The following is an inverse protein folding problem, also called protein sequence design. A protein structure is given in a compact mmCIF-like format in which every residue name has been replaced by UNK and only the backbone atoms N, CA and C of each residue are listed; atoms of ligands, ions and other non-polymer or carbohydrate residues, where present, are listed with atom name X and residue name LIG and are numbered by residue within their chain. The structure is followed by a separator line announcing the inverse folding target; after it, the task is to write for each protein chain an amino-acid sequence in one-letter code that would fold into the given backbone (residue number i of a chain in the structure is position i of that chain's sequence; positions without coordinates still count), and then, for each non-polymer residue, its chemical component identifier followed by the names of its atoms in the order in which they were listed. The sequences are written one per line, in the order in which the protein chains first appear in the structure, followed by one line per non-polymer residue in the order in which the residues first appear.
data_IF_049681282099
#
_entry.id   IF_049681282099
#
_cell.length_a   1.000
_cell.length_b   1.000
_cell.length_c   1.000
_cell.angle_alpha   90.00
_cell.angle_beta   90.00
_cell.angle_gamma   90.00
#
_symmetry.space_group_name_H-M   'P 1'
#
loop_
_entity.id
_entity.type
_entity.pdbx_description
1 polymer ?
#
# COMPACT_ATOMS: atom_id res chain seq x y z
N UNK A 1 5.63 -2.78 -20.88
CA UNK A 1 7.24 -3.73 -19.97
C UNK A 1 6.35 -3.35 -18.47
N UNK A 2 6.26 -1.91 -18.21
CA UNK A 2 5.55 -1.92 -16.46
C UNK A 2 4.61 -2.52 -16.66
N UNK A 3 3.22 -2.39 -17.33
CA UNK A 3 1.98 -3.34 -17.74
C UNK A 3 1.95 -4.51 -17.41
N UNK A 4 3.01 -4.99 -18.34
CA UNK A 4 2.64 -6.36 -18.22
C UNK A 4 3.34 -7.65 -16.74
N UNK A 5 4.19 -6.78 -16.66
CA UNK A 5 5.05 -7.30 -15.16
C UNK A 5 4.35 -7.12 -13.99
N UNK A 6 3.10 -5.84 -13.80
CA UNK A 6 2.53 -5.53 -12.69
C UNK A 6 1.41 -6.38 -12.89
N UNK A 7 0.68 -6.35 -13.74
CA UNK A 7 -0.39 -7.47 -14.36
C UNK A 7 -0.59 -8.97 -14.03
N UNK A 8 0.74 -9.54 -14.32
CA UNK A 8 1.37 -10.41 -14.11
C UNK A 8 1.22 -11.03 -12.81
N UNK A 9 1.51 -9.84 -11.93
CA UNK A 9 2.29 -10.35 -10.58
C UNK A 9 0.84 -10.43 -9.53
N UNK A 10 0.20 -9.19 -9.88
CA UNK A 10 -1.42 -8.92 -9.30
C UNK A 10 -2.22 -9.65 -9.50
N UNK A 11 -2.09 -10.28 -10.91
CA UNK A 11 -3.04 -11.12 -11.13
C UNK A 11 -2.91 -12.76 -10.36
N UNK A 12 -2.04 -12.83 -10.00
CA UNK A 12 -1.49 -14.17 -9.06
C UNK A 12 -2.42 -13.74 -7.53
N UNK A 13 -3.08 -12.40 -6.96
CA UNK A 13 -3.43 -12.43 -5.71
C UNK A 13 -5.08 -12.48 -6.23
N UNK A 14 -5.38 -12.94 -6.75
CA UNK A 14 -7.08 -13.26 -6.99
C UNK A 14 -7.29 -14.56 -5.81
N UNK A 15 -8.21 -13.88 -4.90
CA UNK A 15 -8.64 -14.84 -3.43
C UNK A 15 -9.90 -15.75 -4.40
N UNK A 16 -9.64 -16.35 -3.78
CA UNK A 16 -11.52 -17.41 -4.01
C UNK A 16 -12.94 -17.08 -2.93
N UNK A 17 -13.68 -17.69 -3.32
CA UNK A 17 -14.80 -17.49 -2.25
C UNK A 17 -14.69 -18.48 -1.18
N UNK A 18 -15.22 -18.20 -0.47
CA UNK A 18 -15.27 -19.08 0.86
C UNK A 18 -16.72 -19.90 0.99
N UNK A 19 -16.29 -21.20 1.04
CA UNK A 19 -17.93 -22.17 1.15
C UNK A 19 -17.99 -23.25 2.51
N UNK A 20 -18.27 -22.37 3.19
CA UNK A 20 -18.52 -23.36 4.75
C UNK A 20 -20.24 -24.42 4.73
N UNK A 21 -20.54 -25.13 4.99
CA UNK A 21 -21.84 -25.99 5.47
C UNK A 21 -21.17 -27.14 6.63
N UNK A 22 -22.57 -26.60 7.22
CA UNK A 22 -22.07 -27.41 8.52
C UNK A 22 -23.42 -28.59 8.36
N UNK A 23 -22.70 -29.67 9.59
CA UNK A 23 -23.97 -30.96 9.71
C UNK A 23 -25.44 -30.80 9.37
N UNK A 24 -25.97 -29.75 9.73
CA UNK A 24 -27.58 -29.02 9.45
C UNK A 24 -27.34 -28.89 8.22
N UNK A 25 -26.79 -28.97 7.23
CA UNK A 25 -26.90 -28.17 6.04
C UNK A 25 -27.06 -26.56 5.70
N UNK A 26 -26.56 -26.02 6.93
CA UNK A 26 -26.11 -24.49 7.45
C UNK A 26 -25.31 -24.19 6.01
N UNK A 27 -25.37 -23.12 5.47
CA UNK A 27 -24.44 -22.54 4.37
C UNK A 27 -23.94 -21.12 4.72
N UNK A 28 -22.73 -20.92 5.10
CA UNK A 28 -22.03 -19.79 4.89
C UNK A 28 -20.87 -19.37 3.69
N UNK A 29 -21.52 -18.66 3.00
CA UNK A 29 -20.10 -18.10 2.00
C UNK A 29 -19.81 -16.69 1.92
N UNK A 30 -18.66 -16.62 1.73
CA UNK A 30 -18.07 -15.02 1.53
C UNK A 30 -17.93 -15.14 -0.37
N UNK A 31 -18.39 -14.28 -0.68
CA UNK A 31 -18.30 -13.79 -2.06
C UNK A 31 -17.68 -12.48 -2.59
N UNK A 32 -16.54 -12.68 -3.02
CA UNK A 32 -15.38 -11.55 -3.43
C UNK A 32 -16.58 -10.50 -4.39
N UNK A 33 -16.56 -9.47 -4.18
CA UNK A 33 -17.17 -8.42 -5.22
C UNK A 33 -16.29 -7.53 -5.49
N UNK A 34 -16.30 -7.06 -6.78
CA UNK A 34 -15.19 -5.88 -7.28
C UNK A 34 -16.17 -4.37 -6.70
N UNK A 35 -15.64 -3.67 -5.99
CA UNK A 35 -15.99 -1.87 -5.55
C UNK A 35 -16.21 -1.77 -6.90
N UNK A 36 -17.51 -1.21 -7.17
CA UNK A 36 -18.12 -0.16 -8.78
C UNK A 36 -17.15 0.59 -9.34
N UNK A 37 -16.74 1.45 -8.24
CA UNK A 37 -15.80 2.62 -8.69
C UNK A 37 -14.60 2.79 -8.03
N UNK A 38 -13.89 3.24 -8.56
CA UNK A 38 -12.48 3.62 -7.74
C UNK A 38 -11.98 5.49 -8.32
N UNK A 39 -11.28 6.25 -7.70
CA UNK A 39 -10.61 6.78 -7.68
C UNK A 39 -9.43 6.75 -7.45
N UNK A 40 -8.65 7.49 -8.34
CA UNK A 40 -7.06 7.26 -8.48
C UNK A 40 -6.31 8.84 -8.73
N UNK A 41 -5.75 9.02 -7.44
CA UNK A 41 -4.77 10.07 -7.43
C UNK A 41 -3.53 9.57 -8.09
N UNK A 42 -3.51 10.61 -9.09
CA UNK A 42 -2.17 10.73 -9.66
C UNK A 42 -1.43 11.84 -9.58
N UNK A 43 -0.01 11.59 -8.88
CA UNK A 43 0.77 13.23 -9.57
C UNK A 43 1.49 13.62 -10.62
N UNK A 44 0.88 14.92 -10.90
CA UNK A 44 0.95 14.92 -12.49
C UNK A 44 2.12 14.54 -13.64
N UNK A 45 3.05 13.81 -12.82
CA UNK A 45 4.32 13.15 -14.48
C UNK A 45 4.26 11.71 -14.26
N UNK A 46 3.68 11.18 -12.71
CA UNK A 46 3.76 9.98 -12.91
C UNK A 46 3.07 8.77 -13.41
N UNK A 47 3.34 8.50 -14.90
CA UNK A 47 2.45 7.40 -15.22
C UNK A 47 3.16 5.86 -14.10
N UNK A 48 3.75 5.61 -13.64
CA UNK A 48 4.27 4.20 -13.00
C UNK A 48 3.08 4.51 -11.48
N UNK A 49 2.60 5.18 -11.11
CA UNK A 49 1.65 5.46 -10.00
C UNK A 49 -0.05 5.31 -10.51
N UNK A 50 0.20 5.99 -11.98
CA UNK A 50 -1.25 5.58 -12.24
C UNK A 50 -1.16 3.94 -12.68
N UNK A 51 -0.26 3.34 -13.43
CA UNK A 51 0.28 1.78 -13.40
C UNK A 51 -0.09 1.16 -12.11
N UNK A 52 0.34 0.86 -11.60
CA UNK A 52 0.41 0.92 -10.32
C UNK A 52 -1.13 0.66 -9.27
N UNK A 53 -1.94 1.80 -9.54
CA UNK A 53 -3.72 2.48 -8.74
C UNK A 53 -4.23 1.00 -9.98
N UNK A 54 -4.29 1.75 -11.23
CA UNK A 54 -5.14 0.95 -11.78
C UNK A 54 -4.78 -0.40 -12.69
N UNK A 55 -3.89 -1.19 -12.80
CA UNK A 55 -3.49 -2.19 -13.00
C UNK A 55 -4.30 -3.02 -12.22
N UNK A 56 -3.89 -3.09 -10.72
CA UNK A 56 -5.21 -3.80 -10.03
C UNK A 56 -6.36 -3.68 -9.82
N UNK A 57 -7.29 -2.71 -10.17
CA UNK A 57 -8.69 -2.26 -10.40
C UNK A 57 -8.88 -2.96 -11.40
N UNK A 58 -8.03 -2.56 -12.68
CA UNK A 58 -8.79 -3.02 -13.98
C UNK A 58 -8.98 -4.59 -13.59
N UNK A 59 -7.48 -5.66 -13.03
CA UNK A 59 -7.61 -7.21 -12.73
C UNK A 59 -9.15 -7.33 -12.03
N UNK A 60 -8.90 -6.69 -10.88
CA UNK A 60 -10.20 -6.88 -10.07
C UNK A 60 -11.40 -6.45 -10.83
N UNK A 61 -11.55 -6.18 -11.86
CA UNK A 61 -12.84 -5.98 -12.84
C UNK A 61 -14.00 -4.40 -12.30
N UNK A 62 -13.02 -3.55 -11.74
CA UNK A 62 -13.77 -2.58 -11.28
C UNK A 62 -14.76 -1.68 -12.44
N UNK A 63 -16.03 -1.34 -12.27
CA UNK A 63 -16.35 -0.97 -13.30
C UNK A 63 -16.43 0.60 -14.02
N UNK A 64 -15.75 1.09 -13.14
CA UNK A 64 -15.75 2.70 -13.07
C UNK A 64 -14.14 3.34 -12.84
N UNK A 65 -13.46 3.69 -13.35
CA UNK A 65 -12.05 4.33 -13.13
C UNK A 65 -12.27 5.72 -13.24
N UNK A 66 -11.58 6.26 -12.17
CA UNK A 66 -11.47 7.80 -12.08
C UNK A 66 -10.14 8.09 -11.99
N UNK A 67 -9.48 9.29 -12.66
CA UNK A 67 -8.57 9.51 -12.25
C UNK A 67 -8.37 10.89 -12.11
N UNK A 68 -7.53 11.12 -11.29
CA UNK A 68 -7.32 13.08 -11.18
C UNK A 68 -6.24 13.07 -11.33
N UNK A 69 -5.83 13.78 -12.08
CA UNK A 69 -5.01 14.27 -12.39
C UNK A 69 -4.36 15.71 -13.10
N UNK A 70 -2.94 16.43 -12.17
CA UNK A 70 -3.05 17.83 -12.57
C UNK A 70 -2.37 17.95 -13.96
N UNK A 71 -2.83 19.28 -14.40
CA UNK A 71 -2.35 19.55 -15.55
C UNK A 71 -0.90 20.27 -15.24
N UNK A 72 0.00 20.19 -16.01
CA UNK A 72 2.09 20.83 -15.80
C UNK A 72 1.79 21.94 -17.12
N UNK A 73 1.94 22.97 -16.92
CA UNK A 73 2.14 23.93 -18.13
C UNK A 73 0.66 23.78 -18.70
N UNK A 74 -0.77 23.85 -18.60
CA UNK A 74 -1.92 24.07 -19.19
C UNK A 74 -2.00 22.41 -19.88
N UNK A 75 -1.12 21.62 -19.33
CA UNK A 75 -1.24 20.27 -20.41
C UNK A 75 -1.54 18.90 -19.44
N UNK A 76 -1.97 17.99 -19.87
CA UNK A 76 -1.88 16.56 -19.25
C UNK A 76 -0.75 15.72 -19.79
N UNK A 77 0.03 15.34 -18.95
CA UNK A 77 1.18 14.40 -19.31
C UNK A 77 0.85 13.58 -20.20
N UNK A 78 1.08 12.91 -21.90
CA UNK A 78 0.83 12.47 -22.50
C UNK A 78 0.90 11.07 -21.85
N UNK A 79 2.20 10.60 -21.55
CA UNK A 79 2.49 9.10 -20.75
C UNK A 79 1.14 8.58 -19.76
N UNK A 80 0.99 9.56 -19.10
CA UNK A 80 -0.13 9.54 -17.79
C UNK A 80 -1.38 8.95 -18.39
N UNK A 81 -1.83 9.97 -19.85
CA UNK A 81 -2.80 9.66 -20.69
C UNK A 81 -3.00 8.08 -21.55
N UNK A 82 -1.42 7.86 -21.85
CA UNK A 82 -1.51 6.86 -22.67
C UNK A 82 -1.44 5.33 -21.76
N UNK A 83 -1.12 5.62 -20.27
CA UNK A 83 -1.33 4.83 -19.43
C UNK A 83 -2.78 4.72 -18.83
N UNK A 84 -3.32 5.46 -18.74
CA UNK A 84 -4.56 5.59 -18.64
C UNK A 84 -5.76 4.75 -19.26
N UNK A 85 -5.47 5.14 -20.93
CA UNK A 85 -6.00 4.53 -21.89
C UNK A 85 -5.96 3.19 -21.82
N UNK A 86 -5.00 2.36 -21.16
CA UNK A 86 -4.03 1.24 -21.93
C UNK A 86 -4.47 0.47 -20.56
N UNK A 87 -5.45 0.90 -19.03
CA UNK A 87 -5.71 0.52 -17.85
C UNK A 87 -7.44 0.44 -18.32
N UNK A 88 -7.87 0.88 -19.04
CA UNK A 88 -9.05 1.27 -18.91
C UNK A 88 -9.68 1.97 -18.28
N UNK A 89 -9.18 3.05 -18.00
CA UNK A 89 -9.50 4.26 -17.12
C UNK A 89 -10.86 4.74 -17.95
N UNK A 90 -11.84 5.35 -17.19
CA UNK A 90 -13.33 5.64 -17.82
C UNK A 90 -13.59 7.43 -18.13
N UNK A 91 -12.32 7.83 -16.91
CA UNK A 91 -12.40 9.91 -17.19
C UNK A 91 -11.27 9.79 -16.22
N UNK A 92 -10.76 10.98 -17.03
CA UNK A 92 -9.39 11.89 -16.16
C UNK A 92 -10.35 13.30 -15.99
N UNK A 93 -9.78 13.64 -14.41
CA UNK A 93 -10.74 15.15 -14.25
C UNK A 93 -9.26 15.84 -13.79
N UNK A 94 -9.14 17.03 -14.37
CA UNK A 94 -8.12 17.65 -14.18
C UNK A 94 -7.62 18.80 -13.07
N UNK A 95 -7.71 17.95 -12.12
CA UNK A 95 -7.35 18.75 -10.54
C UNK A 95 -6.73 17.98 -9.93
N UNK A 96 -5.91 18.82 -8.99
CA UNK A 96 -5.04 18.55 -7.93
C UNK A 96 -5.01 18.49 -6.65
N UNK A 97 -3.71 18.07 -5.81
CA UNK A 97 -4.35 18.57 -4.33
C UNK A 97 -5.59 17.90 -3.28
N UNK A 98 -5.74 18.39 -2.47
CA UNK A 98 -6.84 18.51 -1.59
C UNK A 98 -8.39 18.21 -2.51
N UNK A 99 -8.64 19.10 -3.82
CA UNK A 99 -9.53 19.70 -4.36
C UNK A 99 -9.80 18.39 -4.98
N UNK A 100 -8.95 17.97 -5.61
CA UNK A 100 -8.94 16.48 -6.04
C UNK A 100 -9.90 15.35 -5.46
N UNK A 101 -9.61 15.29 -4.43
CA UNK A 101 -9.74 14.32 -3.21
C UNK A 101 -11.51 14.73 -3.17
N UNK A 102 -11.47 15.66 -2.82
CA UNK A 102 -13.17 16.51 -2.77
C UNK A 102 -13.83 16.09 -4.22
N UNK A 103 -13.76 16.32 -5.43
CA UNK A 103 -14.19 15.78 -6.20
C UNK A 103 -14.47 14.52 -6.67
N UNK A 104 -13.29 13.64 -6.43
CA UNK A 104 -13.32 12.28 -6.34
C UNK A 104 -14.37 12.03 -5.06
N UNK A 105 -14.62 12.46 -4.08
CA UNK A 105 -15.36 11.87 -2.92
C UNK A 105 -17.07 12.61 -3.14
N UNK A 106 -17.31 13.62 -3.66
CA UNK A 106 -18.14 14.13 -3.65
C UNK A 106 -19.30 14.84 -4.60
N UNK A 107 -18.30 14.50 -5.96
CA UNK A 107 -18.80 14.83 -7.31
C UNK A 107 -18.68 14.03 -8.08
N UNK A 108 -17.77 12.81 -8.01
CA UNK A 108 -17.46 11.83 -8.72
C UNK A 108 -18.00 10.78 -7.67
N UNK A 109 -18.31 10.47 -6.89
CA UNK A 109 -18.80 9.94 -5.86
C UNK A 109 -18.42 8.05 -5.85
N UNK A 110 -17.27 8.21 -5.81
CA UNK A 110 -16.46 6.71 -6.14
C UNK A 110 -16.68 5.91 -4.78
N UNK A 111 -16.35 4.61 -4.84
CA UNK A 111 -16.62 4.07 -3.63
C UNK A 111 -15.08 3.91 -2.98
N UNK A 112 -14.22 4.39 -3.18
CA UNK A 112 -12.56 4.24 -2.83
C UNK A 112 -12.25 4.92 -3.53
N UNK A 113 -10.96 5.94 -2.70
CA UNK A 113 -9.98 6.88 -3.21
C UNK A 113 -8.32 5.90 -2.83
N UNK A 114 -8.08 5.70 -4.11
CA UNK A 114 -6.66 5.23 -4.07
C UNK A 114 -5.22 6.18 -4.60
N UNK A 115 -3.95 5.75 -4.14
CA UNK A 115 -2.76 6.47 -4.98
C UNK A 115 -1.98 7.67 -4.20
N UNK A 116 -0.72 7.84 -4.17
CA UNK A 116 0.16 8.53 -2.97
C UNK A 116 0.11 9.91 -3.27
N UNK A 117 0.32 10.89 -2.70
CA UNK A 117 0.24 12.05 -2.61
C UNK A 117 0.53 13.13 -1.62
N UNK A 118 1.03 14.62 -1.68
CA UNK A 118 1.15 15.59 -0.12
C UNK A 118 0.59 15.23 0.93
N UNK A 119 1.25 15.55 1.84
CA UNK A 119 0.02 16.12 3.29
C UNK A 119 -1.10 16.36 3.19
N UNK A 120 -1.32 17.59 2.19
CA UNK A 120 -2.54 17.76 1.70
C UNK A 120 -3.34 16.91 1.10
N UNK A 121 -3.11 15.77 0.42
CA UNK A 121 -3.67 14.84 -0.29
C UNK A 121 -3.75 13.48 0.81
N UNK A 122 -3.04 13.41 1.26
CA UNK A 122 -3.36 12.54 2.66
C UNK A 122 -4.31 12.77 3.85
N UNK A 123 -4.03 14.21 4.30
CA UNK A 123 -5.04 14.88 5.32
C UNK A 123 -6.63 14.90 4.27
N UNK A 124 -6.56 15.26 3.28
CA UNK A 124 -7.57 15.10 2.95
C UNK A 124 -8.06 13.64 2.89
N UNK A 125 -7.86 12.95 2.17
CA UNK A 125 -8.50 11.70 2.63
C UNK A 125 -8.85 10.97 3.92
N UNK A 126 -8.17 11.30 4.65
CA UNK A 126 -8.26 11.39 6.26
C UNK A 126 -9.99 11.63 6.57
N UNK A 127 -10.33 12.70 5.60
CA UNK A 127 -11.29 13.69 6.34
C UNK A 127 -12.60 13.56 5.83
N UNK A 128 -12.30 12.58 4.43
CA UNK A 128 -13.60 12.31 3.66
C UNK A 128 -13.67 10.64 3.90
N UNK A 129 -12.77 9.95 4.95
CA UNK A 129 -12.86 8.48 5.46
C UNK A 129 -14.24 8.39 6.17
N UNK A 130 -14.86 7.24 5.34
CA UNK A 130 -16.52 7.10 5.66
C UNK A 130 -17.69 7.40 5.00
N UNK A 131 -17.28 8.37 4.40
CA UNK A 131 -17.87 8.51 3.09
C UNK A 131 -17.37 8.15 2.09
N UNK A 132 -16.31 8.07 1.51
CA UNK A 132 -15.59 7.42 0.72
C UNK A 132 -14.88 6.29 1.07
N UNK A 133 -14.32 4.93 0.89
CA UNK A 133 -13.54 4.24 1.41
C UNK A 133 -11.74 5.02 0.92
N UNK A 134 -10.69 4.63 1.97
CA UNK A 134 -9.62 5.04 1.29
C UNK A 134 -8.57 3.44 1.42
N UNK A 135 -7.04 3.99 0.73
CA UNK A 135 -6.52 2.40 0.59
C UNK A 135 -6.44 2.22 2.34
N UNK A 136 -6.04 1.44 2.70
CA UNK A 136 -5.56 0.62 4.23
C UNK A 136 -4.41 1.25 5.16
N UNK A 137 -3.28 2.00 4.19
CA UNK A 137 -2.19 2.47 4.37
C UNK A 137 -2.25 4.29 4.66
N UNK A 138 -1.24 4.76 5.43
CA UNK A 138 -0.83 6.07 5.02
C UNK A 138 0.14 6.01 4.43
N UNK A 139 -0.46 7.03 3.05
CA UNK A 139 0.74 7.73 2.24
C UNK A 139 1.54 8.93 2.32
N UNK A 140 2.45 9.04 2.97
CA UNK A 140 3.40 10.18 3.84
C UNK A 140 4.18 10.10 2.06
N UNK A 141 5.01 11.25 3.26
CA UNK A 141 6.62 11.20 2.47
C UNK A 141 7.27 9.69 2.33
N UNK A 142 8.19 9.83 0.94
CA UNK A 142 8.54 8.50 0.94
C UNK A 142 9.91 8.23 1.37
N UNK A 143 10.32 6.99 2.05
CA UNK A 143 11.32 6.35 3.13
C UNK A 143 11.81 5.54 2.33
N UNK A 144 13.22 5.06 2.89
CA UNK A 144 14.34 4.05 2.71
C UNK A 144 15.35 3.93 3.77
N UNK A 145 15.32 2.77 3.94
CA UNK A 145 16.04 2.45 4.96
C UNK A 145 16.87 1.49 4.21
N UNK A 146 17.90 1.32 4.07
CA UNK A 146 19.49 0.64 3.80
C UNK A 146 19.84 0.24 4.96
N UNK A 147 20.01 -1.05 4.96
CA UNK A 147 21.00 -2.13 5.70
C UNK A 147 22.06 -2.42 5.50
N UNK A 148 23.12 -2.03 5.69
CA UNK A 148 24.35 -2.51 5.22
C UNK A 148 25.48 -2.90 5.84
N UNK A 149 27.03 -4.19 5.54
CA UNK A 149 27.48 -4.39 6.04
C UNK A 149 29.19 -3.55 5.43
N UNK A 150 30.02 -4.35 6.02
CA UNK A 150 31.53 -3.59 5.34
C UNK A 150 32.26 -3.65 4.34
N UNK A 151 31.26 -4.89 3.42
CA UNK A 151 31.65 -5.33 2.02
C UNK A 151 30.44 -5.07 1.25
N UNK A 152 29.49 -4.34 1.68
CA UNK A 152 28.54 -3.90 0.71
C UNK A 152 28.90 -3.02 -0.38
N UNK A 153 28.57 -2.64 -0.99
CA UNK A 153 28.93 -1.68 -2.00
C UNK A 153 28.57 -0.01 -1.74
N UNK A 154 29.81 0.50 -1.48
CA UNK A 154 29.46 1.70 -0.86
C UNK A 154 28.89 3.26 -2.44
N UNK A 155 28.94 2.87 -3.17
CA UNK A 155 28.22 3.12 -4.48
C UNK A 155 26.85 3.07 -4.27
N UNK A 156 26.70 1.81 -4.29
CA UNK A 156 24.61 0.94 -4.38
C UNK A 156 24.60 1.82 -2.86
N UNK A 157 25.09 1.76 -2.05
CA UNK A 157 24.23 2.21 -0.61
C UNK A 157 24.22 4.07 -1.06
N UNK A 158 24.95 5.11 -1.43
CA UNK A 158 25.00 5.79 -1.50
C UNK A 158 24.25 6.49 -2.68
N UNK A 159 23.91 5.66 -3.67
CA UNK A 159 22.82 6.06 -4.67
C UNK A 159 21.35 5.25 -4.40
N UNK A 160 21.31 4.67 -3.54
CA UNK A 160 20.05 4.42 -2.96
C UNK A 160 19.36 5.41 -2.10
N UNK A 161 20.32 5.49 -1.08
CA UNK A 161 20.26 6.83 -0.13
C UNK A 161 19.72 8.29 -0.93
N UNK A 162 20.66 8.70 -1.96
CA UNK A 162 20.36 9.64 -2.97
C UNK A 162 18.81 9.40 -3.77
N UNK A 163 19.13 8.29 -4.58
CA UNK A 163 17.71 8.26 -5.27
C UNK A 163 16.21 8.51 -4.63
N UNK A 164 15.87 8.15 -3.53
CA UNK A 164 14.84 8.18 -2.50
C UNK A 164 14.74 10.00 -2.11
N UNK A 165 15.88 10.57 -2.01
CA UNK A 165 15.97 11.88 -1.11
C UNK A 165 16.06 12.32 -2.16
N UNK A 166 15.59 11.95 -3.62
CA UNK A 166 14.86 13.03 -4.61
C UNK A 166 13.70 13.22 -4.92
N UNK A 167 12.81 12.22 -4.22
CA UNK A 167 11.20 12.32 -4.38
C UNK A 167 10.88 13.94 -4.17
N UNK A 168 11.33 14.18 -2.31
CA UNK A 168 11.06 15.31 -1.92
C UNK A 168 11.41 15.95 -0.93
N UNK A 169 11.33 17.24 -0.68
CA UNK A 169 12.11 17.78 0.65
C UNK A 169 11.82 16.94 1.99
N UNK A 170 10.83 16.29 2.12
CA UNK A 170 10.26 15.58 3.51
C UNK A 170 10.58 13.68 2.97
N UNK A 171 11.32 13.41 2.13
CA UNK A 171 11.54 12.23 1.89
C UNK A 171 12.95 11.78 2.91
N UNK A 172 12.50 10.59 3.16
CA UNK A 172 13.90 10.10 4.46
C UNK A 172 14.73 8.82 3.67
N UNK A 173 15.77 9.00 4.37
CA UNK A 173 16.80 8.09 3.87
C UNK A 173 17.51 7.70 5.09
N UNK A 174 17.97 6.45 5.68
CA UNK A 174 18.18 6.10 6.98
C UNK A 174 19.43 5.01 6.16
N UNK A 175 20.20 4.69 6.62
CA UNK A 175 21.58 4.18 6.48
C UNK A 175 21.41 3.29 8.42
N UNK A 176 21.49 1.89 8.63
CA UNK A 176 21.45 0.92 9.42
C UNK A 176 23.02 0.35 8.63
N UNK A 177 23.75 0.33 10.09
CA UNK A 177 24.94 -0.48 9.98
C UNK A 177 25.52 -0.27 11.32
N UNK A 178 26.45 -1.83 11.59
CA UNK A 178 27.40 -1.86 12.55
C UNK A 178 28.92 -1.60 12.52
N UNK A 179 29.26 -1.12 11.03
CA UNK A 179 30.58 -1.04 10.60
C UNK A 179 30.64 0.88 10.61
N UNK A 180 31.35 1.59 11.81
CA UNK A 180 31.99 2.63 11.35
C UNK A 180 32.83 2.96 10.34
N UNK A 181 33.61 2.16 9.78
CA UNK A 181 34.51 2.67 8.73
C UNK A 181 33.17 2.60 7.68
N UNK A 182 32.32 2.45 7.38
CA UNK A 182 31.27 2.79 5.91
C UNK A 182 31.16 4.10 6.33
N UNK A 183 30.82 4.36 7.27
CA UNK A 183 29.93 6.08 7.20
C UNK A 183 30.15 7.05 6.94
N UNK A 184 31.94 7.33 7.09
CA UNK A 184 32.95 8.51 5.57
C UNK A 184 31.93 7.86 4.33
N UNK A 185 33.04 7.19 3.93
CA UNK A 185 32.87 6.65 2.83
C UNK A 185 31.61 6.67 2.54
N UNK A 186 30.41 6.65 2.79
CA UNK A 186 29.01 6.66 2.44
C UNK A 186 28.51 8.07 2.03
N UNK A 187 29.02 9.18 2.86
CA UNK A 187 28.85 10.59 2.91
C UNK A 187 29.66 10.72 1.98
N UNK A 188 31.06 10.92 2.06
CA UNK A 188 31.79 11.64 0.36
C UNK A 188 30.85 10.72 -1.08
N UNK A 189 30.66 9.45 -0.56
CA UNK A 189 29.89 8.94 -1.99
C UNK A 189 28.54 9.47 -2.32
N UNK A 190 27.64 9.97 -1.24
CA UNK A 190 26.57 10.70 -1.48
C UNK A 190 26.74 12.08 -2.21
N UNK A 191 27.81 12.57 -1.72
CA UNK A 191 28.41 14.21 -2.11
C UNK A 191 28.90 13.76 -3.25
N UNK A 192 29.84 12.91 -3.67
CA UNK A 192 30.23 12.69 -5.05
C UNK A 192 28.62 12.79 -6.39
N UNK A 193 27.89 11.60 -5.61
CA UNK A 193 26.69 11.33 -6.82
C UNK A 193 25.90 12.87 -7.26
N UNK A 194 25.99 13.91 -6.18
CA UNK A 194 25.13 14.81 -6.25
C UNK A 194 25.60 16.40 -7.45
N UNK A 195 26.92 15.71 -7.52
CA UNK A 195 27.71 17.07 -8.52
C UNK A 195 26.91 17.04 -9.67
N UNK A 196 26.38 16.20 -10.28
CA UNK A 196 25.61 15.68 -11.95
C UNK A 196 24.01 16.14 -11.84
N UNK A 197 23.70 15.91 -10.38
CA UNK A 197 22.31 15.81 -10.03
C UNK A 197 21.33 17.05 -10.22
N UNK A 198 20.53 16.69 -11.26
CA UNK A 198 19.55 18.15 -11.50
C UNK A 198 18.56 18.32 -10.76
N UNK A 199 18.06 17.04 -9.47
CA UNK A 199 18.08 17.43 -8.75
C UNK A 199 18.29 18.18 -7.21
N UNK A 200 19.49 18.75 -7.61
CA UNK A 200 20.74 18.47 -6.23
C UNK A 200 20.30 19.21 -4.94
N UNK A 201 19.67 20.42 -5.27
CA UNK A 201 18.81 21.26 -4.27
C UNK A 201 17.40 20.48 -3.16
N UNK A 202 17.05 19.53 -3.74
CA UNK A 202 15.76 18.77 -3.49
C UNK A 202 17.04 17.67 -2.45
N UNK A 203 17.50 17.13 -2.90
CA UNK A 203 18.05 15.61 -1.98
C UNK A 203 19.00 16.25 -1.18
N UNK A 204 19.77 17.53 -1.20
CA UNK A 204 20.78 18.23 -0.02
C UNK A 204 19.84 18.92 0.97
N UNK A 205 18.64 19.12 0.83
CA UNK A 205 17.59 19.70 2.07
C UNK A 205 16.70 18.40 2.25
N UNK A 206 16.63 17.62 1.47
CA UNK A 206 15.86 16.10 2.33
C UNK A 206 17.12 15.09 3.22
N UNK A 207 18.09 14.95 2.61
CA UNK A 207 19.23 14.79 3.75
C UNK A 207 19.64 15.42 5.02
N UNK A 208 19.70 16.92 4.82
CA UNK A 208 20.15 17.49 5.85
C UNK A 208 19.26 17.60 6.87
N UNK A 209 17.79 17.19 6.24
CA UNK A 209 16.78 17.47 7.68
C UNK A 209 16.02 15.68 8.02
N UNK A 210 16.31 14.71 6.93
CA UNK A 210 15.91 14.01 7.38
C UNK A 210 16.67 12.40 7.23
N UNK A 211 17.92 12.95 6.81
CA UNK A 211 18.72 11.87 6.37
C UNK A 211 19.70 11.31 8.03
N UNK A 212 19.65 9.96 8.14
CA UNK A 212 20.09 9.52 9.22
C UNK A 212 21.24 8.45 9.59
N UNK A 213 22.34 8.21 10.00
CA UNK A 213 23.23 7.54 10.05
C UNK A 213 22.81 6.70 11.34
N UNK A 214 22.67 4.97 11.68
CA UNK A 214 22.35 4.43 12.50
C UNK A 214 23.41 3.51 12.94
N UNK A 215 24.23 3.81 13.76
CA UNK A 215 25.33 2.93 13.86
C UNK A 215 25.00 1.82 15.05
N UNK A 216 24.79 0.50 15.05
CA UNK A 216 24.21 -0.18 15.61
C UNK A 216 25.49 -0.75 16.51
N UNK A 217 25.32 -1.46 18.06
CA UNK A 217 25.89 -2.51 18.75
C UNK A 217 26.18 -3.48 18.10
N UNK A 218 24.92 -4.18 17.91
CA UNK A 218 24.94 -5.45 17.47
C UNK A 218 23.58 -6.04 16.25
N UNK A 219 23.42 -7.24 16.22
CA UNK A 219 22.24 -7.27 15.35
C UNK A 219 21.21 -7.46 15.73
N UNK A 220 21.01 -7.70 16.92
CA UNK A 220 19.42 -7.68 17.80
C UNK A 220 18.94 -6.41 17.66
N UNK A 221 19.95 -4.95 17.89
CA UNK A 221 19.45 -3.66 17.74
C UNK A 221 19.38 -3.37 16.49
N UNK A 222 20.12 -4.02 15.23
CA UNK A 222 19.52 -3.61 13.85
C UNK A 222 18.45 -3.90 13.65
N UNK A 223 17.72 -4.84 14.32
CA UNK A 223 16.18 -5.77 14.18
C UNK A 223 15.65 -4.86 14.68
N UNK A 224 15.40 -4.40 15.85
CA UNK A 224 14.93 -3.34 16.84
C UNK A 224 14.60 -2.33 15.93
N UNK A 225 15.94 -1.35 15.47
CA UNK A 225 15.91 0.06 14.93
C UNK A 225 15.04 -0.99 13.56
N UNK A 226 15.11 -1.44 12.88
CA UNK A 226 13.91 -1.91 11.31
C UNK A 226 12.78 -1.29 12.12
N UNK A 227 12.40 -3.09 12.88
CA UNK A 227 11.17 -2.59 13.27
C UNK A 227 10.75 -1.75 13.93
N UNK A 228 11.08 -0.84 14.58
CA UNK A 228 10.73 0.56 15.12
C UNK A 228 10.50 1.03 14.10
N UNK A 229 11.31 1.65 13.28
CA UNK A 229 11.05 2.57 11.34
C UNK A 229 10.21 2.16 11.07
N UNK A 230 9.77 0.48 10.71
CA UNK A 230 8.70 0.37 9.93
C UNK A 230 9.08 0.79 8.57
N UNK A 231 10.13 0.85 7.91
CA UNK A 231 10.03 2.01 6.81
C UNK A 231 9.58 1.82 4.87
N UNK A 232 8.99 2.13 4.58
CA UNK A 232 8.29 2.34 3.04
C UNK A 232 9.00 1.14 2.33
N UNK A 233 10.71 1.40 1.96
CA UNK A 233 11.32 0.78 1.52
C UNK A 233 12.50 0.20 2.42
N UNK A 234 12.84 -1.25 2.73
CA UNK A 234 13.65 -1.58 3.61
C UNK A 234 14.80 -2.22 1.97
N UNK A 235 15.99 -1.95 1.92
CA UNK A 235 16.81 -2.34 1.30
C UNK A 235 18.08 -3.48 2.23
N UNK A 236 17.80 -4.86 1.53
CA UNK A 236 19.18 -5.92 2.83
C UNK A 236 20.15 -6.04 1.70
N UNK A 237 20.65 -5.41 1.64
CA UNK A 237 22.30 -5.20 0.77
C UNK A 237 23.74 -5.95 1.50
N UNK A 238 23.13 -6.74 2.16
CA UNK A 238 24.20 -8.15 3.20
C UNK A 238 23.94 -9.76 2.32
N UNK A 239 25.43 -10.30 2.28
CA UNK A 239 25.74 -11.18 2.09
C UNK A 239 24.62 -12.63 2.86
N UNK A 240 24.63 -12.09 4.32
CA UNK A 240 23.90 -12.78 5.36
C UNK A 240 22.39 -12.53 5.29
N UNK A 241 21.81 -12.43 4.76
CA UNK A 241 20.34 -11.37 4.92
C UNK A 241 19.61 -12.38 5.58
N UNK A 242 19.36 -13.57 5.32
CA UNK A 242 18.51 -14.75 5.84
C UNK A 242 18.69 -14.42 7.13
N UNK A 243 19.49 -14.30 8.17
CA UNK A 243 19.23 -14.49 9.21
C UNK A 243 18.46 -13.16 9.73
N UNK A 244 18.20 -12.03 9.15
CA UNK A 244 17.53 -10.78 9.43
C UNK A 244 16.15 -10.86 8.75
N UNK A 245 15.93 -11.25 7.70
CA UNK A 245 14.95 -11.37 7.05
C UNK A 245 13.39 -12.22 7.96
N UNK A 246 14.02 -13.36 8.94
CA UNK A 246 12.96 -13.89 9.55
C UNK A 246 12.67 -13.35 10.87
N UNK A 247 13.43 -11.99 11.09
CA UNK A 247 13.11 -11.22 12.44
C UNK A 247 12.49 -10.31 12.05
N UNK A 248 12.12 -9.63 10.66
CA UNK A 248 11.81 -8.19 10.28
C UNK A 248 10.44 -8.27 10.02
N UNK A 249 9.50 -7.93 11.16
CA UNK A 249 7.68 -7.70 10.57
C UNK A 249 7.50 -6.94 9.88
N UNK A 250 8.22 -5.44 10.02
CA UNK A 250 7.68 -4.16 9.80
C UNK A 250 8.34 -3.27 8.52
N UNK A 251 7.74 -3.76 7.43
CA UNK A 251 8.32 -2.84 5.85
C UNK A 251 7.61 -2.78 4.90
N UNK A 252 6.88 -1.62 4.41
CA UNK A 252 5.88 -1.72 3.46
C UNK A 252 6.76 -3.05 2.00
N UNK A 253 8.21 -2.62 1.46
CA UNK A 253 8.45 -3.69 0.54
C UNK A 253 9.87 -3.49 0.91
N UNK A 254 10.84 -5.72 1.00
CA UNK A 254 12.18 -5.77 1.15
C UNK A 254 12.77 -5.68 0.11
N UNK A 255 13.77 -5.19 -0.71
CA UNK A 255 14.62 -5.77 -1.36
C UNK A 255 15.50 -6.35 -1.00
N UNK A 256 16.27 -7.07 -1.82
CA UNK A 256 17.16 -8.12 -0.93
C UNK A 256 18.37 -8.17 -1.93
N UNK A 257 19.42 -7.87 -1.70
CA UNK A 257 20.50 -8.38 -2.23
C UNK A 257 21.18 -6.87 -3.47
N UNK A 258 22.20 -7.12 -4.06
CA UNK A 258 23.00 -6.29 -3.98
C UNK A 258 22.43 -5.57 -5.93
N UNK A 259 21.74 -6.60 -6.42
CA UNK A 259 20.53 -6.01 -7.71
C UNK A 259 19.35 -5.89 -7.25
N UNK A 260 19.05 -5.37 -6.29
CA UNK A 260 17.32 -5.05 -5.72
C UNK A 260 17.45 -3.96 -5.69
N UNK A 261 17.97 -2.66 -6.15
CA UNK A 261 17.88 -1.58 -5.98
C UNK A 261 16.15 -0.89 -5.84
N UNK A 262 15.82 0.31 -4.63
CA UNK A 262 14.17 0.13 -4.08
C UNK A 262 14.01 0.65 -5.97
N UNK A 263 14.37 1.35 -6.74
CA UNK A 263 14.21 2.44 -7.95
C UNK A 263 13.77 1.28 -8.90
N UNK A 264 13.92 0.05 -8.84
CA UNK A 264 13.87 -1.31 -10.12
C UNK A 264 12.25 -1.72 -9.28
N UNK A 265 11.55 -1.55 -8.03
CA UNK A 265 10.35 -1.77 -7.76
C UNK A 265 9.46 -0.61 -8.03
N UNK A 266 10.22 0.38 -7.80
CA UNK A 266 9.25 1.59 -7.96
C UNK A 266 8.66 1.61 -9.42
N UNK A 267 9.43 1.20 -10.35
CA UNK A 267 9.25 1.32 -12.08
C UNK A 267 8.66 0.15 -12.60
N UNK A 268 7.99 -1.09 -11.54
CA UNK A 268 7.78 -2.20 -11.87
C UNK A 268 8.20 -3.22 -12.40
N UNK A 269 9.87 -3.21 -12.52
CA UNK A 269 10.35 -4.41 -12.75
C UNK A 269 10.07 -6.22 -12.65
N UNK A 270 10.60 -5.91 -11.35
CA UNK A 270 9.56 -7.42 -10.81
C UNK A 270 7.81 -7.58 -10.64
N UNK A 271 7.24 -6.43 -10.95
CA UNK A 271 5.81 -6.59 -10.99
C UNK A 271 5.23 -6.14 -9.50
N UNK A 272 5.54 -5.89 -8.38
CA UNK A 272 5.22 -5.84 -7.63
C UNK A 272 4.45 -3.60 -7.25
N UNK A 273 3.83 -3.46 -6.26
CA UNK A 273 3.48 -2.20 -5.71
C UNK A 273 4.36 -1.41 -5.41
N UNK A 274 4.16 -0.08 -5.57
CA UNK A 274 5.27 0.89 -5.16
C UNK A 274 4.58 1.66 -4.38
N UNK A 275 3.23 1.85 -4.24
CA UNK A 275 2.22 2.77 -3.75
C UNK A 275 2.14 1.57 -2.01
N UNK A 276 2.77 2.25 -1.14
CA UNK A 276 3.47 1.53 0.10
C UNK A 276 3.21 2.44 1.22
N UNK A 277 3.11 1.62 2.82
CA UNK A 277 2.83 2.27 3.95
C UNK A 277 4.38 3.16 4.16
N UNK A 278 3.42 4.53 4.79
CA UNK A 278 4.68 5.00 5.53
C UNK A 278 4.73 5.47 6.48
N UNK A 279 5.29 6.64 7.07
CA UNK A 279 5.08 6.98 8.60
C UNK A 279 4.99 6.01 9.55
N UNK A 280 5.42 4.67 9.27
CA UNK A 280 5.55 3.81 10.61
C UNK A 280 4.43 2.91 10.29
N UNK A 281 3.38 3.00 9.09
CA UNK A 281 2.31 2.38 9.07
C UNK A 281 2.29 0.91 8.87
N UNK A 282 3.78 0.87 8.24
CA UNK A 282 4.39 -0.79 7.67
C UNK A 282 4.12 -1.75 9.01
N UNK A 283 3.74 -1.41 10.52
CA UNK A 283 3.45 -1.56 11.52
C UNK A 283 2.16 -2.11 11.07
N UNK A 284 0.81 -2.05 10.63
CA UNK A 284 -0.12 -2.74 10.47
C UNK A 284 -0.91 -2.71 9.02
N UNK A 285 -0.32 -1.48 8.20
CA UNK A 285 -0.75 -1.75 6.86
C UNK A 285 0.57 -2.66 5.90
N UNK A 286 -0.59 -2.71 4.75
CA UNK A 286 0.56 -3.55 3.50
C UNK A 286 0.53 -2.57 2.50
N UNK A 287 1.33 -2.58 1.38
CA UNK A 287 0.80 -2.25 0.60
C UNK A 287 -0.29 -2.31 -0.77
N UNK A 288 -0.41 -1.32 -1.38
CA UNK A 288 -1.22 -1.62 -2.34
C UNK A 288 -1.79 -2.86 -3.03
N UNK A 289 -2.54 -3.54 -3.04
CA UNK A 289 -3.11 -4.81 -3.29
C UNK A 289 -3.96 -5.27 -4.09
N UNK A 290 -4.05 -6.33 -4.87
CA UNK A 290 -5.66 -7.03 -5.03
C UNK A 290 -6.84 -6.58 -4.10
N UNK A 291 -6.94 -6.69 -3.05
CA UNK A 291 -7.45 -6.92 -2.49
C UNK A 291 -8.45 -5.43 -1.94
N UNK A 292 -7.32 -4.33 -2.49
CA UNK A 292 -7.91 -3.31 -2.54
C UNK A 292 -9.39 -2.43 -3.08
N UNK A 293 -9.39 -3.47 -3.72
CA UNK A 293 -10.26 -3.44 -4.89
C UNK A 293 -11.91 -4.61 -4.90
N UNK A 294 -11.74 -5.16 -3.67
CA UNK A 294 -13.03 -5.95 -3.43
C UNK A 294 -13.38 -5.70 -1.85
N UNK A 295 -14.53 -6.09 -1.77
CA UNK A 295 -15.09 -6.69 -0.97
C UNK A 295 -15.65 -7.77 -1.10
N UNK A 296 -15.70 -7.98 0.32
CA UNK A 296 -16.51 -9.72 0.98
C UNK A 296 -17.92 -9.50 1.44
N UNK A 297 -18.52 -10.07 1.19
CA UNK A 297 -20.10 -10.22 1.39
C UNK A 297 -20.58 -11.60 1.76
N UNK A 298 -20.97 -11.66 3.03
CA UNK A 298 -21.51 -13.18 3.58
C UNK A 298 -22.68 -13.01 3.03
N UNK A 299 -22.78 -14.44 2.26
CA UNK A 299 -24.18 -15.04 2.27
C UNK A 299 -24.75 -16.20 2.78
N UNK A 300 -25.51 -15.86 3.94
CA UNK A 300 -25.94 -17.55 5.33
C UNK A 300 -27.33 -17.57 4.43
N UNK A 301 -27.22 -18.82 4.28
CA UNK A 301 -29.04 -20.02 4.57
C UNK A 301 -28.86 -20.61 5.74
N UNK A 302 -29.90 -20.61 6.68
CA UNK A 302 -30.41 -22.12 7.19
C UNK A 302 -31.22 -22.62 6.41
N UNK A 303 -31.19 -23.94 7.17
CA UNK A 303 -31.95 -24.97 6.66
C UNK A 303 -33.20 -25.16 8.17
N UNK A 304 -34.24 -25.81 7.52
CA UNK A 304 -35.34 -25.76 8.54
C UNK A 304 -35.53 -26.54 9.98
N UNK A 305 -34.22 -27.86 9.58
CA UNK A 305 -33.87 -28.52 10.39
C UNK A 305 -32.55 -27.30 11.45
N UNK A 306 -32.05 -26.60 10.76
CA UNK A 306 -30.62 -25.56 11.56
C UNK A 306 -31.77 -25.18 12.51
N UNK A 307 -32.46 -24.25 12.06
CA UNK A 307 -32.69 -23.00 12.59
C UNK A 307 -33.89 -23.91 13.79
N UNK A 308 -34.64 -25.17 13.41
CA UNK A 308 -35.13 -26.08 14.73
C UNK A 308 -33.73 -26.52 16.46
N UNK A 309 -32.91 -27.01 15.19
CA UNK A 309 -32.04 -27.60 16.43
C UNK A 309 -31.24 -26.65 17.04
N UNK A 310 -30.65 -25.20 16.57
CA UNK A 310 -29.63 -24.48 16.87
C UNK A 310 -30.60 -22.84 17.46
N UNK A 311 -31.66 -22.97 16.94
CA UNK A 311 -32.22 -21.41 17.38
C UNK A 311 -32.46 -21.44 18.75
N UNK A 312 -32.34 -22.19 19.78
CA UNK A 312 -32.37 -22.19 21.19
C UNK A 312 -31.48 -21.41 21.78
N UNK A 313 -30.14 -21.50 20.93
CA UNK A 313 -29.25 -20.92 21.23
C UNK A 313 -29.11 -19.83 21.32
N UNK A 314 -29.69 -19.44 20.39
CA UNK A 314 -30.18 -17.95 19.88
C UNK A 314 -31.16 -17.07 20.64
N UNK A 315 -31.81 -17.58 20.91
CA UNK A 315 -33.04 -17.33 21.63
C UNK A 315 -32.44 -17.32 23.28
N UNK A 316 -31.17 -18.07 23.75
CA UNK A 316 -31.00 -17.61 25.05
C UNK A 316 -30.20 -16.34 25.19
N UNK A 317 -29.50 -16.44 24.05
CA UNK A 317 -28.58 -15.65 23.97
C UNK A 317 -28.97 -14.02 23.79
N UNK A 318 -29.85 -13.63 22.88
CA UNK A 318 -30.85 -12.27 22.46
C UNK A 318 -31.56 -12.22 23.57
N UNK A 319 -31.88 -13.20 24.81
CA UNK A 319 -33.07 -13.11 25.85
C UNK A 319 -31.69 -12.26 27.37
N UNK A 320 -30.38 -12.84 27.50
CA UNK A 320 -29.69 -12.79 28.12
C UNK A 320 -29.46 -11.40 28.07
N UNK A 321 -28.97 -11.09 26.69
CA UNK A 321 -28.68 -9.37 25.69
C UNK A 321 -30.24 -8.80 26.42
N UNK A 322 -31.28 -8.57 26.31
CA UNK A 322 -32.53 -8.02 26.48
C UNK A 322 -32.71 -7.29 25.60
N UNK A 323 -32.39 -8.55 24.21
CA UNK A 323 -33.12 -8.12 22.96
C UNK A 323 -34.29 -9.29 22.55
N UNK A 324 -35.16 -8.76 23.02
CA UNK A 324 -36.79 -9.85 22.83
C UNK A 324 -36.93 -9.84 21.24
N UNK A 325 -36.63 -8.69 20.52
CA UNK A 325 -37.38 -8.81 19.16
C UNK A 325 -36.45 -9.82 18.40
N UNK A 326 -35.16 -9.98 18.42
CA UNK A 326 -33.95 -11.01 18.60
C UNK A 326 -34.58 -12.41 18.69
N UNK A 327 -35.28 -12.65 20.08
CA UNK A 327 -36.00 -13.23 20.52
C UNK A 327 -37.09 -14.20 19.83
N UNK A 328 -38.16 -13.35 19.57
CA UNK A 328 -39.27 -13.11 18.90
C UNK A 328 -38.82 -13.39 17.50
N UNK A 329 -37.92 -12.88 16.71
CA UNK A 329 -37.66 -13.14 15.41
C UNK A 329 -37.27 -14.88 14.85
N UNK A 330 -35.99 -15.64 15.91
CA UNK A 330 -36.22 -16.49 16.01
C UNK A 330 -37.10 -17.91 16.07
N UNK A 331 -37.61 -17.40 17.35
CA UNK A 331 -38.67 -18.16 17.73
C UNK A 331 -39.98 -18.67 16.93
N UNK A 332 -40.27 -17.47 15.74
CA UNK A 332 -40.97 -17.40 14.86
C UNK A 332 -40.67 -18.25 14.04
N UNK A 333 -39.53 -19.17 13.73
CA UNK A 333 -38.97 -19.69 12.61
C UNK A 333 -39.28 -21.36 13.07
N UNK A 334 -38.73 -21.35 14.49
CA UNK A 334 -38.59 -22.58 14.75
C UNK A 334 -40.32 -23.73 15.03
N UNK A 335 -40.12 -24.53 14.91
CA UNK A 335 -41.34 -25.72 14.91
C UNK A 335 -42.17 -24.77 16.68
N UNK A 336 -43.35 -24.79 16.19
CA UNK A 336 -43.89 -24.71 17.06
C UNK A 336 -44.23 -25.92 17.85
N UNK A 337 -43.80 -26.46 19.34
CA UNK A 337 -44.36 -27.99 20.34
C UNK A 337 -45.55 -27.98 20.19
#
# INVERSE_FOLDING_TARGET
FAYLRIFKFHSLQKSKNIKFVDKYKNKIEYKIIPLQSVGIYVPSNLPSTLLMCAVPAQIAKVKKIVVANSRINGKLNPAVMYAAKKCGVSEVITCGGAQAIGNLAYIQNVNKIVGPGSDYVTKAKQLVFGKVGTESMVAGPSEILVLADKNTDINQIGTSMVSQSEHGYESQSILVTKYKEIIDKVQKNILYNLRNLPRKKIVLKSLKKHGLIILCKNDKQIIEVINECAPEHLEVNLSNHKKYLSKIFNAGSICIGPYTPMASTDYGLPGNNHTLPTMGSAKFSSGLNLNEYYKKISYVTLTKTGIDKLGKYVKYLSDFEGLEGHSISIKSRMRRK
#
